data_IF_113065745853
#
_entry.id   IF_113065745853
#
_cell.length_a   1.000
_cell.length_b   1.000
_cell.length_c   1.000
_cell.angle_alpha   90.00
_cell.angle_beta   90.00
_cell.angle_gamma   90.00
#
_symmetry.space_group_name_H-M   'P 1'
#
loop_
_entity.id
_entity.type
_entity.pdbx_description
1 polymer ?
#
# COMPACT_ATOMS: atom_id res chain seq x y z
N UNK A 1 1.54 13.75 -10.62
CA UNK A 1 1.51 12.37 -10.76
C UNK A 1 2.35 11.09 -9.72
N UNK A 2 3.56 11.41 -10.84
CA UNK A 2 4.32 10.68 -10.27
C UNK A 2 4.94 10.95 -8.40
N UNK A 3 5.08 12.46 -8.47
CA UNK A 3 5.33 12.32 -7.28
C UNK A 3 4.33 11.65 -5.72
N UNK A 4 2.99 11.71 -6.28
CA UNK A 4 2.13 10.75 -5.54
C UNK A 4 1.81 9.68 -5.51
N UNK A 5 2.36 8.44 -6.76
CA UNK A 5 3.02 7.23 -6.71
C UNK A 5 3.86 6.85 -6.17
N UNK A 6 5.12 7.82 -5.65
CA UNK A 6 6.50 7.31 -5.26
C UNK A 6 6.41 7.57 -4.07
N UNK A 7 5.26 8.42 -3.30
CA UNK A 7 4.62 8.90 -1.96
C UNK A 7 3.70 7.33 -1.52
N UNK A 8 3.26 6.96 -2.22
CA UNK A 8 2.71 5.69 -1.87
C UNK A 8 3.50 4.60 -2.22
N UNK A 9 4.18 4.26 -2.89
CA UNK A 9 4.73 3.11 -2.72
C UNK A 9 5.70 3.04 -1.64
N UNK A 10 6.57 3.94 -0.88
CA UNK A 10 6.80 4.50 0.79
C UNK A 10 6.00 3.57 1.80
N UNK A 11 4.40 4.08 1.54
CA UNK A 11 3.33 3.73 2.26
C UNK A 11 3.08 2.15 2.20
N UNK A 12 3.26 1.82 1.32
CA UNK A 12 2.76 0.36 0.35
C UNK A 12 3.99 -0.56 1.50
N UNK A 13 5.55 -0.06 0.93
CA UNK A 13 6.64 -0.87 1.87
C UNK A 13 6.26 -0.87 3.03
N UNK A 14 5.54 0.35 4.06
CA UNK A 14 5.87 0.26 5.10
C UNK A 14 4.77 -0.38 5.78
N UNK A 15 3.63 -0.62 5.38
CA UNK A 15 2.34 -1.25 5.43
C UNK A 15 2.65 -3.02 5.01
N UNK A 16 3.37 -3.26 4.25
CA UNK A 16 3.76 -4.53 4.33
C UNK A 16 4.56 -4.91 5.23
N UNK A 17 5.34 -4.32 5.96
CA UNK A 17 6.86 -4.40 6.88
C UNK A 17 5.82 -4.59 8.45
N UNK A 18 4.94 -3.77 8.46
CA UNK A 18 4.01 -3.42 9.71
C UNK A 18 3.46 -4.65 10.09
N UNK A 19 2.17 -5.15 8.53
CA UNK A 19 1.82 -6.33 8.64
C UNK A 19 2.31 -7.81 8.74
N UNK A 20 3.23 -7.66 8.51
CA UNK A 20 4.16 -8.58 8.66
C UNK A 20 4.59 -8.84 9.95
N UNK A 21 5.50 -7.72 10.93
CA UNK A 21 5.44 -7.31 12.20
C UNK A 21 5.00 -7.98 13.50
N UNK A 22 3.53 -7.33 12.64
CA UNK A 22 2.15 -7.31 13.57
C UNK A 22 1.81 -8.58 13.64
N UNK A 23 1.60 -9.67 12.82
CA UNK A 23 1.33 -11.08 11.97
C UNK A 23 2.05 -11.76 12.83
N UNK A 24 3.38 -11.55 13.16
CA UNK A 24 4.50 -12.71 13.45
C UNK A 24 4.46 -12.77 14.93
N UNK A 25 3.76 -11.25 15.83
CA UNK A 25 3.41 -10.76 16.70
C UNK A 25 2.15 -11.46 17.48
N UNK A 26 1.46 -12.62 16.38
CA UNK A 26 0.56 -13.33 16.61
C UNK A 26 -1.12 -12.55 16.56
N UNK A 27 -1.15 -11.06 15.78
CA UNK A 27 -2.35 -10.52 15.30
C UNK A 27 -2.69 -10.77 14.60
N UNK A 28 -2.86 -11.79 13.52
CA UNK A 28 -2.96 -11.82 12.46
C UNK A 28 -4.22 -11.26 12.09
N UNK A 29 -5.40 -10.54 12.32
CA UNK A 29 -6.87 -9.94 12.27
C UNK A 29 -6.07 -8.73 11.46
N UNK A 30 -5.32 -8.07 12.78
CA UNK A 30 -4.64 -6.49 12.61
C UNK A 30 -4.00 -6.32 11.56
N UNK A 31 -3.00 -7.82 11.28
CA UNK A 31 -2.25 -7.35 9.90
C UNK A 31 -2.92 -8.25 8.19
N UNK A 32 -4.28 -8.51 8.89
CA UNK A 32 -4.96 -9.04 7.50
C UNK A 32 -5.64 -7.48 7.22
N UNK A 33 -5.89 -5.97 8.15
CA UNK A 33 -6.44 -4.93 7.91
C UNK A 33 -5.57 -4.58 7.44
N UNK A 34 -3.86 -4.46 7.56
CA UNK A 34 -2.67 -3.61 7.12
C UNK A 34 -2.68 -3.94 5.98
N UNK A 35 -2.87 -5.56 5.62
CA UNK A 35 -2.43 -5.42 4.16
C UNK A 35 -3.68 -5.49 3.07
N UNK A 36 -5.04 -5.23 3.88
CA UNK A 36 -6.24 -4.72 2.71
C UNK A 36 -5.92 -3.10 2.47
N UNK A 37 -5.36 -2.61 3.36
CA UNK A 37 -5.06 -1.07 3.46
C UNK A 37 -3.72 -0.64 2.07
N UNK A 38 -3.03 -1.52 2.39
CA UNK A 38 -1.78 -2.01 1.04
C UNK A 38 -2.25 -1.93 -0.07
N UNK A 39 -3.33 -2.82 0.04
CA UNK A 39 -4.01 -3.35 -1.35
C UNK A 39 -4.60 -1.49 -1.98
N UNK A 40 -5.43 -0.95 -1.29
CA UNK A 40 -6.22 -0.26 -1.78
C UNK A 40 -5.11 0.80 -2.13
N UNK A 41 -3.80 1.41 -1.15
CA UNK A 41 -2.58 2.12 -1.65
C UNK A 41 -2.42 1.74 -3.52
N UNK A 42 -2.41 0.42 -3.95
CA UNK A 42 -1.49 0.15 -4.87
C UNK A 42 -2.90 0.28 -5.89
N UNK A 43 -4.12 -0.13 -5.65
CA UNK A 43 -5.09 0.24 -6.43
C UNK A 43 -5.15 2.39 -6.87
N UNK A 44 -4.86 2.25 -5.84
CA UNK A 44 -4.97 4.20 -5.89
C UNK A 44 -3.37 3.89 -6.89
N UNK A 45 -2.40 4.22 -6.80
CA UNK A 45 -1.36 4.19 -7.52
C UNK A 45 -1.28 3.47 -8.66
N UNK A 46 -2.47 2.62 -9.27
CA UNK A 46 -2.78 1.97 -10.34
C UNK A 46 -4.02 3.24 -11.52
N UNK A 47 -4.44 3.55 -10.39
CA UNK A 47 -5.61 4.86 -11.19
C UNK A 47 -4.52 5.75 -11.56
N UNK A 48 -3.61 6.62 -10.77
CA UNK A 48 -2.90 7.26 -10.93
C UNK A 48 -2.10 7.54 -11.89
N UNK A 49 -1.43 6.46 -12.19
CA UNK A 49 -0.77 5.61 -13.11
C UNK A 49 -1.66 5.78 -14.52
N UNK A 50 -2.78 5.59 -14.97
CA UNK A 50 -3.74 5.16 -15.83
C UNK A 50 -3.54 6.93 -16.32
N UNK A 51 -4.08 7.63 -15.14
CA UNK A 51 -4.56 8.97 -15.34
C UNK A 51 -2.96 9.93 -15.90
N UNK A 52 -1.43 9.70 -15.68
CA UNK A 52 -0.46 10.06 -15.77
C UNK A 52 -0.39 9.31 -17.57
N UNK A 53 -0.88 8.50 -17.81
CA UNK A 53 -0.37 7.76 -19.35
C UNK A 53 -1.53 8.55 -20.18
N UNK A 54 -2.41 9.08 -19.86
CA UNK A 54 -3.53 9.82 -20.38
C UNK A 54 -3.58 11.03 -20.68
N UNK A 55 -2.23 11.71 -20.66
CA UNK A 55 -2.03 13.26 -20.46
C UNK A 55 -0.43 13.18 -21.02
#
# INVERSE_FOLDING_TARGET
MEHWIEHNESHLKSFNEWSRKIGEAGYEEVAAKILEAAGKMEECNQKLQQAKDSI
#
